data_IF_061800826219
#
_entry.id   IF_061800826219
#
_cell.length_a   1.000
_cell.length_b   1.000
_cell.length_c   1.000
_cell.angle_alpha   90.00
_cell.angle_beta   90.00
_cell.angle_gamma   90.00
#
_symmetry.space_group_name_H-M   'P 1'
#
loop_
_entity.id
_entity.type
_entity.pdbx_description
1 polymer ?
#
# COMPACT_ATOMS: atom_id res chain seq x y z
N UNK A 1 15.92 -14.42 2.51
CA UNK A 1 14.69 -15.53 2.75
C UNK A 1 13.20 -14.87 2.84
N UNK A 2 12.59 -14.63 1.91
CA UNK A 2 11.23 -13.75 2.15
C UNK A 2 10.02 -15.16 2.03
N UNK A 3 8.83 -14.65 3.32
CA UNK A 3 8.27 -15.42 3.80
C UNK A 3 6.81 -15.13 3.42
N UNK A 4 6.35 -15.64 2.76
CA UNK A 4 5.01 -15.48 1.44
C UNK A 4 3.89 -15.82 2.82
N UNK A 5 2.85 -15.27 3.38
CA UNK A 5 1.76 -15.62 4.07
C UNK A 5 0.89 -15.87 3.67
N UNK A 6 -0.34 -16.46 3.60
CA UNK A 6 -1.56 -16.66 3.01
C UNK A 6 -3.01 -16.62 4.45
N UNK A 7 -3.38 -16.01 4.63
CA UNK A 7 -4.30 -15.89 5.33
C UNK A 7 -5.52 -16.41 4.59
N UNK A 8 -6.31 -17.87 5.83
CA UNK A 8 -7.40 -17.69 5.62
C UNK A 8 -8.19 -16.54 6.32
N UNK A 9 -9.45 -15.98 5.78
CA UNK A 9 -10.31 -14.93 6.28
C UNK A 9 -11.25 -14.80 7.47
N UNK A 10 -11.23 -16.14 8.43
CA UNK A 10 -11.85 -16.48 9.53
C UNK A 10 -11.56 -15.94 10.91
N UNK A 11 -9.74 -15.60 10.94
CA UNK A 11 -9.21 -15.19 11.82
C UNK A 11 -8.26 -14.02 11.68
N UNK A 12 -9.30 -12.87 12.21
CA UNK A 12 -8.10 -11.28 12.06
C UNK A 12 -7.02 -11.54 13.55
N UNK A 13 -7.89 -11.66 14.31
CA UNK A 13 -6.67 -11.66 16.01
C UNK A 13 -5.79 -12.57 16.04
N UNK A 14 -5.83 -13.64 15.25
CA UNK A 14 -4.59 -14.63 14.64
C UNK A 14 -3.62 -13.72 13.87
N UNK A 15 -4.01 -13.60 12.94
CA UNK A 15 -3.50 -12.77 11.80
C UNK A 15 -2.47 -11.52 12.04
N UNK A 16 -3.02 -10.19 13.43
CA UNK A 16 -2.50 -9.29 13.34
C UNK A 16 -1.23 -9.73 14.58
N UNK A 17 -1.62 -11.25 15.78
CA UNK A 17 -0.45 -11.51 16.54
C UNK A 17 1.06 -11.72 15.73
N UNK A 18 0.42 -12.78 14.72
CA UNK A 18 1.19 -13.10 13.65
C UNK A 18 2.43 -12.37 13.52
N UNK A 19 1.41 -11.08 12.49
CA UNK A 19 2.35 -10.18 11.86
C UNK A 19 3.10 -9.22 12.62
N UNK A 20 2.83 -8.56 14.22
CA UNK A 20 3.43 -8.28 15.00
C UNK A 20 4.57 -9.15 15.96
N UNK A 21 4.43 -10.20 16.23
CA UNK A 21 5.38 -10.71 16.04
C UNK A 21 6.75 -11.00 15.28
N UNK A 22 6.53 -11.21 13.83
CA UNK A 22 7.46 -11.10 12.77
C UNK A 22 8.24 -9.51 12.59
N UNK A 23 7.29 -8.65 12.91
CA UNK A 23 7.93 -7.68 12.83
C UNK A 23 8.73 -7.33 13.87
N UNK A 24 8.41 -8.24 15.20
CA UNK A 24 9.76 -7.78 16.42
C UNK A 24 10.80 -8.48 16.12
N UNK A 25 10.82 -9.58 15.48
CA UNK A 25 11.72 -10.77 15.24
C UNK A 25 12.39 -9.76 13.72
N UNK A 26 12.51 -8.91 12.75
CA UNK A 26 12.76 -8.30 12.15
C UNK A 26 12.80 -9.32 11.16
N UNK A 27 11.80 -10.07 11.03
CA UNK A 27 11.39 -11.04 9.97
C UNK A 27 10.86 -10.23 8.71
N UNK A 28 11.62 -10.32 7.46
CA UNK A 28 10.61 -9.72 6.61
C UNK A 28 9.80 -10.61 5.81
N UNK A 29 8.22 -10.53 5.49
CA UNK A 29 7.34 -10.79 5.06
C UNK A 29 6.48 -10.39 3.99
N UNK A 30 5.83 -11.05 3.65
CA UNK A 30 4.82 -10.51 2.34
C UNK A 30 3.31 -11.14 2.64
N UNK A 31 2.39 -10.43 2.96
CA UNK A 31 0.83 -10.66 2.77
C UNK A 31 0.70 -11.03 1.29
N UNK A 32 -0.50 -11.82 1.13
CA UNK A 32 -1.33 -12.40 -0.32
C UNK A 32 -2.15 -10.70 -0.37
N UNK A 33 -1.77 -10.33 -1.34
CA UNK A 33 -2.20 -8.58 -1.73
C UNK A 33 -1.05 -7.65 -1.81
N UNK A 34 0.23 -8.04 -1.81
CA UNK A 34 1.29 -7.23 -1.66
C UNK A 34 2.01 -8.13 -2.95
N UNK A 35 1.74 -8.16 -3.87
CA UNK A 35 2.03 -8.78 -5.03
C UNK A 35 3.29 -7.79 -5.48
N UNK A 36 4.21 -7.98 -6.07
CA UNK A 36 5.09 -7.23 -6.90
C UNK A 36 4.69 -6.90 -7.50
N UNK A 37 4.59 -5.24 -7.74
CA UNK A 37 4.30 -4.70 -9.18
C UNK A 37 4.84 -5.12 -10.20
N UNK A 38 3.97 -5.38 -11.50
CA UNK A 38 4.63 -5.65 -12.42
C UNK A 38 5.69 -4.41 -13.23
N UNK A 39 6.39 -4.56 -14.39
CA UNK A 39 6.85 -3.33 -15.15
C UNK A 39 5.78 -2.73 -15.87
N UNK A 40 4.91 -3.93 -16.40
CA UNK A 40 4.03 -3.15 -17.03
C UNK A 40 2.69 -2.32 -16.02
N UNK A 41 2.45 -2.93 -14.90
CA UNK A 41 1.61 -1.73 -13.88
C UNK A 41 2.77 -0.64 -13.88
N UNK A 42 3.75 -0.56 -13.59
CA UNK A 42 4.51 -0.09 -13.04
C UNK A 42 4.29 1.53 -14.33
N UNK A 43 4.54 1.04 -15.33
CA UNK A 43 4.76 2.19 -16.66
C UNK A 43 3.43 2.74 -16.73
N UNK A 44 2.40 2.04 -16.56
CA UNK A 44 1.12 2.08 -16.70
C UNK A 44 0.58 3.38 -15.60
N UNK A 45 0.96 2.72 -13.86
CA UNK A 45 1.19 3.92 -13.12
C UNK A 45 1.67 5.31 -13.85
N UNK A 46 3.04 5.15 -13.78
CA UNK A 46 3.60 6.22 -14.54
C UNK A 46 3.08 7.29 -15.67
N UNK A 47 2.42 6.74 -16.83
CA UNK A 47 1.63 7.15 -17.75
C UNK A 47 0.18 7.77 -17.35
N UNK A 48 -0.53 7.06 -16.26
CA UNK A 48 -1.71 8.00 -15.55
C UNK A 48 -1.48 8.99 -14.46
N UNK A 49 -0.24 8.89 -13.75
CA UNK A 49 0.23 9.81 -13.26
C UNK A 49 1.02 11.23 -14.04
N UNK A 50 1.26 10.75 -14.81
CA UNK A 50 1.87 11.89 -16.00
C UNK A 50 0.88 12.70 -16.65
N UNK A 51 -0.57 12.34 -16.97
CA UNK A 51 -1.74 12.67 -17.36
C UNK A 51 -2.58 13.44 -16.25
N UNK A 52 -2.59 12.73 -15.00
CA UNK A 52 -2.75 13.32 -14.37
C UNK A 52 -2.20 14.93 -13.57
N UNK A 53 -1.12 15.53 -13.69
CA UNK A 53 0.01 15.98 -13.61
C UNK A 53 -0.16 17.45 -15.00
N UNK A 54 -0.43 16.76 -16.05
CA UNK A 54 -0.76 17.51 -17.51
C UNK A 54 -2.39 18.05 -17.69
N UNK A 55 -2.94 17.53 -17.06
CA UNK A 55 -4.21 18.18 -16.63
C UNK A 55 -4.73 18.67 -15.51
N UNK A 56 -3.77 19.20 -14.31
CA UNK A 56 -4.39 19.55 -13.28
C UNK A 56 -4.78 18.90 -12.36
N UNK A 57 -5.03 17.60 -12.30
CA UNK A 57 -6.09 16.89 -11.61
C UNK A 57 -5.10 16.23 -10.28
N UNK A 58 -4.80 17.30 -9.84
CA UNK A 58 -3.91 16.95 -8.44
C UNK A 58 -4.08 17.39 -7.65
N UNK A 59 -3.85 16.73 -6.05
CA UNK A 59 -4.28 18.02 -4.64
C UNK A 59 -2.88 18.48 -4.36
N UNK A 60 -2.74 19.82 -4.29
CA UNK A 60 -1.82 20.46 -3.81
C UNK A 60 -2.43 20.54 -2.09
N UNK A 61 -0.72 20.39 -1.65
CA UNK A 61 -0.39 20.40 0.10
C UNK A 61 -1.26 21.52 0.57
N UNK A 62 -1.81 22.85 -0.19
CA UNK A 62 -2.97 23.39 0.24
C UNK A 62 -4.50 23.27 0.68
N UNK A 63 -4.52 22.72 -0.70
CA UNK A 63 -6.24 21.95 -0.99
C UNK A 63 -5.83 20.78 0.26
N UNK A 64 -4.97 20.18 0.36
CA UNK A 64 -5.32 19.04 1.53
C UNK A 64 -5.02 19.63 2.93
N UNK A 65 -4.17 20.83 3.38
CA UNK A 65 -4.70 21.66 4.67
C UNK A 65 -6.47 21.36 5.00
N UNK A 66 -6.47 22.28 3.53
CA UNK A 66 -8.01 23.37 3.46
C UNK A 66 -9.25 22.10 4.03
N UNK A 67 -8.59 20.64 3.27
CA UNK A 67 -9.33 19.55 3.64
C UNK A 67 -9.71 18.87 4.65
N UNK A 68 -8.51 19.06 5.48
CA UNK A 68 -8.06 17.93 6.53
C UNK A 68 -8.99 19.12 7.96
N UNK A 69 -8.93 20.59 7.61
CA UNK A 69 -9.37 21.23 8.76
C UNK A 69 -11.18 21.64 8.65
N UNK A 70 -11.74 20.24 7.48
CA UNK A 70 -13.22 20.14 7.33
C UNK A 70 -13.72 18.92 8.31
N UNK A 71 -12.64 18.60 8.68
CA UNK A 71 -13.07 16.93 9.61
C UNK A 71 -12.54 17.33 10.98
#
# INVERSE_FOLDING_TARGET
MELIINFDEQDNVKRDWLLRTLKLMGINYKTKGETAQTLEEYNSDLETGNSEVEQGKFTTAEQLKNEMKKW
#
